data_IF_624418226774
#
_entry.id   IF_624418226774
#
_cell.length_a   1.000
_cell.length_b   1.000
_cell.length_c   1.000
_cell.angle_alpha   90.00
_cell.angle_beta   90.00
_cell.angle_gamma   90.00
#
_symmetry.space_group_name_H-M   'P 1'
#
loop_
_entity.id
_entity.type
_entity.pdbx_description
1 polymer ?
#
# COMPACT_ATOMS: atom_id res chain seq x y z
N UNK A 1 -23.13 -7.18 13.98
CA UNK A 1 -23.67 -6.46 12.89
C UNK A 1 -22.15 -6.35 12.51
N UNK A 2 -22.17 -6.04 11.07
CA UNK A 2 -21.10 -5.74 10.33
C UNK A 2 -21.93 -4.08 10.61
N UNK A 3 -21.28 -3.21 10.90
CA UNK A 3 -21.37 -1.64 11.12
C UNK A 3 -21.48 -1.52 9.59
N UNK A 4 -22.73 -0.86 8.39
CA UNK A 4 -22.53 0.01 7.79
C UNK A 4 -21.79 1.03 7.92
N UNK A 5 -21.00 1.46 7.06
CA UNK A 5 -20.16 2.44 6.82
C UNK A 5 -20.70 3.34 5.74
N UNK A 6 -20.94 4.34 6.01
CA UNK A 6 -22.21 5.48 5.30
C UNK A 6 -20.79 5.54 3.84
N UNK A 7 -21.66 5.59 2.49
CA UNK A 7 -20.79 5.73 1.09
C UNK A 7 -20.47 7.33 1.34
N UNK A 8 -20.92 8.07 1.99
CA UNK A 8 -19.93 8.98 1.87
C UNK A 8 -18.45 9.30 2.86
N UNK A 9 -18.39 8.35 4.06
CA UNK A 9 -16.96 8.28 4.49
C UNK A 9 -16.38 7.30 3.66
N UNK A 10 -16.96 6.42 2.87
CA UNK A 10 -15.91 5.81 1.52
C UNK A 10 -15.47 6.92 0.65
N UNK A 11 -16.19 7.58 0.19
CA UNK A 11 -15.93 8.54 -0.74
C UNK A 11 -14.53 9.65 -0.03
N UNK A 12 -14.20 9.89 1.38
CA UNK A 12 -12.87 10.30 1.84
C UNK A 12 -11.98 9.53 3.03
N UNK A 13 -11.86 8.11 1.83
CA UNK A 13 -11.06 7.12 2.56
C UNK A 13 -9.24 7.45 2.20
N UNK A 14 -8.85 7.96 2.89
CA UNK A 14 -7.28 8.34 3.33
C UNK A 14 -6.34 7.12 4.43
N UNK A 15 -5.83 6.67 3.82
CA UNK A 15 -4.85 5.64 4.33
C UNK A 15 -3.68 6.36 5.28
N UNK A 16 -3.18 6.31 6.01
CA UNK A 16 -1.88 7.09 6.74
C UNK A 16 -1.27 5.64 7.64
N UNK A 17 0.04 5.72 7.50
CA UNK A 17 0.96 5.30 8.00
C UNK A 17 1.98 6.23 8.59
N UNK A 18 2.60 5.30 9.46
CA UNK A 18 3.76 6.08 10.19
C UNK A 18 4.52 4.98 10.95
N UNK A 19 5.69 5.29 11.52
CA UNK A 19 6.74 4.44 12.75
C UNK A 19 8.12 4.20 11.39
N UNK A 20 8.86 2.57 11.43
CA UNK A 20 9.74 2.23 10.84
C UNK A 20 9.75 2.52 8.93
N UNK A 21 10.89 3.37 8.30
CA UNK A 21 10.51 3.88 7.03
C UNK A 21 10.61 2.74 6.24
N UNK A 22 12.05 1.86 7.32
CA UNK A 22 12.95 0.96 6.07
C UNK A 22 11.80 -0.39 5.39
N UNK A 23 12.97 -0.40 4.14
CA UNK A 23 12.23 -1.06 3.07
C UNK A 23 10.68 -0.68 2.34
N UNK A 24 10.64 0.46 2.58
CA UNK A 24 9.66 1.56 2.33
C UNK A 24 8.15 0.80 2.42
N UNK A 25 7.86 -0.17 3.68
CA UNK A 25 6.96 -0.37 3.99
C UNK A 25 5.83 0.38 4.57
N UNK A 26 6.16 2.01 4.42
CA UNK A 26 5.15 3.28 5.04
C UNK A 26 4.42 3.48 3.92
N UNK A 27 4.76 2.94 2.53
CA UNK A 27 4.35 3.53 1.51
C UNK A 27 4.46 4.72 0.80
N UNK A 28 5.03 6.39 1.52
CA UNK A 28 5.64 7.06 1.13
C UNK A 28 6.45 7.85 -0.15
N UNK A 29 6.76 6.77 -0.24
CA UNK A 29 7.91 6.70 -1.19
C UNK A 29 8.85 7.53 -0.92
N UNK A 30 9.62 8.66 -1.86
CA UNK A 30 11.04 8.86 -1.56
C UNK A 30 10.80 10.41 -0.76
N UNK A 31 11.04 10.62 0.02
CA UNK A 31 11.06 12.09 0.69
C UNK A 31 11.50 13.35 -0.41
N UNK A 32 10.68 14.16 -0.53
CA UNK A 32 11.46 15.89 -0.84
C UNK A 32 13.45 15.75 -0.80
N UNK A 33 13.69 15.59 -0.35
CA UNK A 33 14.86 15.28 0.05
C UNK A 33 15.53 14.06 -0.90
N UNK A 34 14.55 13.45 -1.70
CA UNK A 34 15.03 11.79 -2.21
C UNK A 34 15.82 11.01 -1.21
N UNK A 35 15.08 10.89 0.23
CA UNK A 35 15.54 9.73 1.09
C UNK A 35 14.77 8.81 1.06
N UNK A 36 15.41 7.33 0.73
CA UNK A 36 14.65 6.52 0.50
C UNK A 36 14.68 5.79 2.52
N UNK A 37 13.72 5.16 2.66
CA UNK A 37 13.35 4.81 4.01
C UNK A 37 13.07 5.58 4.70
N UNK A 38 12.61 7.07 4.95
CA UNK A 38 12.52 7.95 5.73
C UNK A 38 11.46 7.17 6.85
N UNK A 39 11.91 7.18 8.11
CA UNK A 39 10.91 7.20 9.19
C UNK A 39 9.64 7.67 8.81
N UNK A 40 8.94 7.85 9.66
CA UNK A 40 7.53 8.85 10.30
C UNK A 40 7.06 8.86 11.39
N UNK A 41 7.75 9.58 12.12
CA UNK A 41 7.47 10.18 13.66
C UNK A 41 5.36 10.87 13.57
N UNK A 42 4.87 11.00 13.18
CA UNK A 42 3.36 11.33 12.54
C UNK A 42 3.22 10.42 11.65
N UNK A 43 1.57 10.39 12.08
CA UNK A 43 0.66 9.87 11.43
C UNK A 43 0.90 10.50 9.68
N UNK A 44 1.14 9.48 8.38
CA UNK A 44 1.74 10.38 7.12
C UNK A 44 0.94 9.76 6.63
N UNK A 45 0.12 10.64 4.92
CA UNK A 45 -0.99 10.37 4.42
C UNK A 45 0.08 9.43 3.32
N UNK A 46 -0.66 7.64 2.86
CA UNK A 46 -0.22 6.92 1.90
C UNK A 46 -0.78 7.83 0.51
N UNK A 47 -0.02 8.96 0.10
CA UNK A 47 -0.80 9.72 -1.31
C UNK A 47 -0.99 8.92 -2.32
N UNK A 48 0.18 7.52 -2.79
CA UNK A 48 0.05 6.93 -3.69
C UNK A 48 -1.75 6.37 -4.49
N UNK A 49 -2.30 5.79 -3.31
CA UNK A 49 -3.18 5.70 -3.28
C UNK A 49 -4.77 6.83 -3.52
N UNK A 50 -4.22 7.38 -2.93
CA UNK A 50 -5.52 8.62 -3.25
C UNK A 50 -4.69 10.00 -5.02
N UNK A 51 -4.11 9.53 -5.81
CA UNK A 51 -3.80 9.85 -6.77
C UNK A 51 -4.91 9.60 -7.87
N UNK A 52 -5.27 10.31 -8.82
CA UNK A 52 -6.55 9.70 -9.70
C UNK A 52 -6.23 8.89 -10.48
N UNK A 53 -7.18 7.45 -10.44
CA UNK A 53 -8.06 7.69 -10.37
C UNK A 53 -7.94 6.80 -8.43
N UNK A 54 -9.14 7.73 -7.94
CA UNK A 54 -8.30 7.72 -6.15
C UNK A 54 -9.01 5.86 -5.59
N UNK A 55 -7.91 5.38 -5.20
CA UNK A 55 -8.23 4.18 -4.45
C UNK A 55 -8.81 3.81 -3.24
N UNK A 56 -10.12 3.67 -3.17
CA UNK A 56 -10.66 3.68 -1.54
C UNK A 56 -10.51 2.15 -0.91
N UNK A 57 -9.94 2.36 0.24
CA UNK A 57 -9.60 1.34 0.71
C UNK A 57 -10.51 0.53 1.99
N UNK A 58 -11.01 -0.81 1.52
CA UNK A 58 -12.06 -1.46 2.78
C UNK A 58 -11.32 -2.13 3.55
N UNK A 59 -10.27 -2.48 3.57
CA UNK A 59 -8.84 -3.12 4.52
C UNK A 59 -7.39 -3.22 4.32
N UNK A 60 -7.12 -3.47 5.41
CA UNK A 60 -5.25 -3.44 5.35
C UNK A 60 -5.15 -4.82 6.12
N UNK A 61 -3.84 -4.72 5.74
CA UNK A 61 -2.73 -5.76 6.55
C UNK A 61 -1.81 -5.24 7.03
N UNK A 62 -1.11 -5.87 7.87
CA UNK A 62 0.55 -5.61 8.13
C UNK A 62 1.53 -6.47 8.08
N UNK A 63 2.81 -6.61 8.29
CA UNK A 63 3.58 -7.67 8.67
C UNK A 63 4.49 -7.12 9.16
N UNK A 64 5.90 -7.78 9.44
CA UNK A 64 7.31 -7.27 9.77
C UNK A 64 7.75 -6.50 8.75
N UNK A 65 7.41 -6.28 7.92
CA UNK A 65 8.55 -5.18 7.19
C UNK A 65 7.76 -5.22 5.49
N UNK A 66 6.43 -5.95 5.20
CA UNK A 66 5.69 -5.52 4.47
C UNK A 66 4.33 -5.09 4.55
N UNK A 67 2.99 -4.51 4.10
CA UNK A 67 2.04 -4.05 3.80
C UNK A 67 1.16 -4.21 2.82
N UNK A 68 0.26 -4.54 3.09
CA UNK A 68 -1.25 -4.53 1.97
C UNK A 68 -2.73 -3.79 2.00
N UNK A 69 -3.26 -3.84 0.97
CA UNK A 69 -4.43 -3.21 1.49
C UNK A 69 -5.36 -3.80 0.30
N UNK A 70 -6.89 -3.83 0.67
CA UNK A 70 -7.69 -4.04 -0.49
C UNK A 70 -8.92 -2.87 -0.43
N UNK A 71 -9.18 -3.02 -1.68
CA UNK A 71 -9.72 -1.52 -2.11
C UNK A 71 -11.46 -2.40 -2.04
N UNK A 72 -12.05 -1.29 -2.29
CA UNK A 72 -13.52 -1.02 -2.44
C UNK A 72 -13.96 -2.01 -3.66
N UNK A 73 -13.29 -1.84 -4.62
CA UNK A 73 -13.38 -2.50 -5.86
C UNK A 73 -12.95 -4.29 -5.68
N UNK A 74 -12.24 -4.23 -4.94
CA UNK A 74 -11.49 -5.55 -4.98
C UNK A 74 -10.17 -6.01 -5.52
N UNK A 75 -9.53 -4.76 -5.24
CA UNK A 75 -7.99 -4.70 -5.77
C UNK A 75 -7.59 -4.70 -4.68
N UNK A 76 -6.48 -5.53 -4.62
CA UNK A 76 -5.14 -5.73 -3.69
C UNK A 76 -4.02 -5.01 -4.01
N UNK A 77 -3.59 -3.89 -3.40
CA UNK A 77 -2.26 -3.46 -3.17
C UNK A 77 -1.36 -3.85 -2.14
N UNK A 78 0.11 -4.30 -2.55
CA UNK A 78 1.19 -4.51 -1.55
C UNK A 78 2.06 -3.78 -1.64
N UNK A 79 2.88 -3.37 -0.75
CA UNK A 79 4.28 -2.25 -0.31
C UNK A 79 5.37 -2.93 0.77
N UNK A 80 6.25 -2.31 0.55
CA UNK A 80 7.52 -2.89 1.34
C UNK A 80 8.71 -3.85 0.73
N UNK A 81 9.11 -4.73 1.96
CA UNK A 81 10.03 -5.58 1.40
C UNK A 81 9.65 -6.59 0.37
N UNK A 82 10.32 -6.94 -0.86
CA UNK A 82 9.87 -7.75 -2.04
C UNK A 82 10.80 -9.11 -1.74
N UNK A 83 11.35 -9.32 -0.70
CA UNK A 83 12.35 -10.50 -0.25
C UNK A 83 11.17 -11.96 -0.46
N UNK A 84 11.26 -12.82 -1.02
CA UNK A 84 10.75 -14.37 -1.02
C UNK A 84 9.03 -13.98 -1.55
N UNK A 85 9.35 -12.95 -2.94
CA UNK A 85 8.35 -12.44 -2.83
C UNK A 85 6.96 -12.26 -3.16
N UNK A 86 6.73 -12.28 -1.75
CA UNK A 86 5.71 -11.67 -1.13
C UNK A 86 4.53 -11.19 -1.11
N UNK A 87 5.52 -9.81 -1.88
CA UNK A 87 4.05 -8.83 -2.61
C UNK A 87 3.39 -9.24 -3.87
N UNK A 88 3.65 -10.65 -4.02
CA UNK A 88 2.88 -10.97 -5.18
C UNK A 88 2.66 -10.32 -6.50
N UNK A 89 3.63 -9.25 -6.67
CA UNK A 89 3.60 -8.64 -8.05
C UNK A 89 4.92 -8.80 -9.49
N UNK A 90 5.41 -9.93 -8.60
CA UNK A 90 6.56 -10.27 -9.42
C UNK A 90 8.06 -9.74 -9.20
N UNK A 91 8.87 -10.29 -10.29
CA UNK A 91 10.04 -9.74 -9.65
C UNK A 91 10.17 -8.09 -9.97
N UNK A 92 10.59 -7.34 -9.12
CA UNK A 92 10.77 -6.13 -9.45
C UNK A 92 12.20 -6.51 -9.77
N UNK A 93 12.17 -5.35 -11.18
CA UNK A 93 13.73 -5.22 -11.81
C UNK A 93 15.29 -5.69 -11.47
N UNK A 94 15.95 -5.96 -11.64
CA UNK A 94 17.14 -6.64 -11.13
C UNK A 94 17.69 -5.00 -10.63
N UNK A 95 17.10 -4.15 -10.73
CA UNK A 95 17.67 -3.55 -9.69
C UNK A 95 17.53 -3.44 -8.27
N UNK A 96 18.74 -3.52 -7.62
CA UNK A 96 19.35 -4.10 -6.48
C UNK A 96 18.28 -3.45 -5.69
N UNK A 97 17.15 -2.56 -5.52
CA UNK A 97 15.76 -2.65 -4.61
C UNK A 97 14.93 -3.78 -4.59
N UNK A 98 15.10 -4.26 -3.56
CA UNK A 98 14.63 -5.45 -3.40
C UNK A 98 12.96 -5.22 -2.44
N UNK A 99 12.23 -3.58 -2.73
CA UNK A 99 11.23 -3.35 -2.04
C UNK A 99 10.56 -2.50 -3.09
N UNK A 100 8.86 -2.01 -2.34
CA UNK A 100 8.45 -0.96 -3.33
C UNK A 100 8.40 -0.26 -2.38
N UNK A 101 8.08 1.09 -2.73
CA UNK A 101 8.20 2.25 -1.50
C UNK A 101 6.80 2.62 -2.10
N UNK A 102 6.23 2.65 -2.98
CA UNK A 102 4.71 2.53 -2.87
C UNK A 102 3.68 1.51 -3.40
N UNK A 103 2.55 1.32 -2.84
CA UNK A 103 1.34 0.26 -2.96
C UNK A 103 1.38 0.22 -4.59
N UNK A 104 1.83 -0.93 -4.53
CA UNK A 104 1.70 -1.49 -6.09
C UNK A 104 0.64 -2.76 -6.26
N UNK A 105 -0.02 -2.44 -7.55
CA UNK A 105 -1.39 -3.65 -7.80
C UNK A 105 -0.80 -4.41 -7.89
N UNK A 106 -1.24 -5.65 -6.90
CA UNK A 106 -1.26 -7.41 -7.43
C UNK A 106 -2.04 -7.69 -8.62
N UNK A 107 -1.07 -8.46 -9.29
CA UNK A 107 -1.95 -8.79 -10.49
C UNK A 107 -2.53 -10.15 -10.17
N UNK A 108 -4.08 -10.39 -10.97
CA UNK A 108 -4.39 -11.95 -10.65
C UNK A 108 -4.07 -12.59 -11.95
N UNK A 109 -4.46 -13.67 -12.30
CA UNK A 109 -4.26 -14.01 -13.78
C UNK A 109 -6.29 -14.44 -14.12
N UNK A 110 -6.74 -14.40 -13.24
CA UNK A 110 -8.11 -13.94 -13.81
C UNK A 110 -9.25 -13.36 -12.28
N UNK A 111 -9.56 -11.78 -13.16
CA UNK A 111 -10.27 -11.18 -11.96
C UNK A 111 -11.01 -11.43 -11.74
N UNK A 112 -10.43 -11.99 -10.18
CA UNK A 112 -10.92 -12.27 -9.13
C UNK A 112 -10.95 -11.34 -8.43
N UNK A 113 -12.71 -10.35 -8.24
CA UNK A 113 -12.58 -9.28 -7.26
C UNK A 113 -12.75 -9.84 -6.15
N UNK A 114 -11.84 -9.63 -4.96
CA UNK A 114 -12.47 -9.49 -3.72
C UNK A 114 -13.52 -9.14 -3.01
N UNK A 115 -15.11 -9.37 -3.07
CA UNK A 115 -16.08 -8.76 -2.61
C UNK A 115 -15.84 -9.08 -0.92
#
# INVERSE_FOLDING_TARGET
APRCIPLEALLYSSLYSWGVGISGRLGHGKSLEGIINADADHPSRVMALQVIPSVFVKDVACAFDHSAAVSVDGHVYSWGSASTGKLGVGLLDDSYEQFAMYPMLVPFPNRKRFR
#
